data_IF_062904169222
#
_entry.id   IF_062904169222
#
_cell.length_a   1.000
_cell.length_b   1.000
_cell.length_c   1.000
_cell.angle_alpha   90.00
_cell.angle_beta   90.00
_cell.angle_gamma   90.00
#
_symmetry.space_group_name_H-M   'P 1'
#
loop_
_entity.id
_entity.type
_entity.pdbx_description
1 polymer ?
#
# COMPACT_ATOMS: atom_id res chain seq x y z
N UNK A 1 -12.24 -1.47 -6.94
CA UNK A 1 -11.50 -0.57 -7.70
C UNK A 1 -10.27 -1.15 -7.31
N UNK A 2 -9.61 -1.46 -6.80
CA UNK A 2 -7.91 -1.65 -6.67
C UNK A 2 -7.78 -3.34 -7.06
N UNK A 3 -8.99 -3.87 -6.50
CA UNK A 3 -8.97 -5.44 -7.69
C UNK A 3 -9.17 -5.29 -8.90
N UNK A 4 -10.21 -4.15 -9.43
CA UNK A 4 -10.20 -4.08 -10.68
C UNK A 4 -8.72 -3.40 -11.82
N UNK A 5 -8.29 -2.43 -10.81
CA UNK A 5 -6.75 -2.38 -11.51
C UNK A 5 -5.37 -3.73 -11.21
N UNK A 6 -5.74 -4.21 -10.43
CA UNK A 6 -5.08 -5.72 -9.96
C UNK A 6 -5.55 -6.74 -11.26
N UNK A 7 -6.80 -6.55 -11.43
CA UNK A 7 -7.21 -7.76 -12.72
C UNK A 7 -6.53 -7.42 -14.39
N UNK A 8 -6.98 -5.95 -14.34
CA UNK A 8 -6.07 -5.22 -15.15
C UNK A 8 -4.70 -5.82 -15.71
N UNK A 9 -3.94 -5.16 -15.14
CA UNK A 9 -2.42 -5.49 -14.58
C UNK A 9 -2.02 -7.32 -14.76
N UNK A 10 -2.54 -8.22 -14.03
CA UNK A 10 -2.46 -9.37 -14.04
C UNK A 10 -2.98 -9.62 -15.46
N UNK A 11 -3.88 -9.73 -15.66
CA UNK A 11 -4.51 -10.14 -17.52
C UNK A 11 -3.66 -9.30 -18.30
N UNK A 12 -3.00 -8.05 -18.09
CA UNK A 12 -1.34 -7.53 -19.17
C UNK A 12 -0.82 -9.06 -19.19
N UNK A 13 -0.28 -9.60 -18.54
CA UNK A 13 0.90 -10.51 -18.71
C UNK A 13 0.77 -11.97 -19.22
N UNK A 14 1.40 -12.50 -19.90
CA UNK A 14 1.44 -13.57 -20.83
C UNK A 14 0.62 -14.61 -20.61
N UNK A 15 -0.67 -15.27 -20.80
CA UNK A 15 -1.49 -16.27 -20.28
C UNK A 15 -2.31 -15.66 -18.49
N UNK A 16 -1.80 -14.43 -18.55
CA UNK A 16 -2.68 -13.85 -17.56
C UNK A 16 -4.32 -14.09 -17.29
N UNK A 17 -4.66 -14.77 -15.87
CA UNK A 17 -6.47 -14.50 -15.88
C UNK A 17 -6.13 -13.22 -15.29
N UNK A 18 -7.87 -12.96 -14.98
CA UNK A 18 -8.30 -11.22 -14.88
C UNK A 18 -8.32 -11.52 -13.07
N UNK A 19 -8.73 -12.86 -12.71
CA UNK A 19 -9.33 -13.01 -11.24
C UNK A 19 -8.60 -13.95 -10.69
N UNK A 20 -7.69 -14.82 -10.98
CA UNK A 20 -6.68 -15.96 -10.76
C UNK A 20 -5.80 -15.94 -11.06
N UNK A 21 -4.74 -15.29 -10.18
CA UNK A 21 -2.93 -14.83 -10.44
C UNK A 21 -1.97 -14.34 -9.20
N UNK A 22 -1.22 -14.08 -9.84
CA UNK A 22 -0.26 -13.65 -8.96
C UNK A 22 -0.83 -12.49 -7.68
N UNK A 23 -1.13 -11.14 -8.11
CA UNK A 23 -2.00 -10.17 -7.39
C UNK A 23 -3.32 -10.45 -6.75
N UNK A 24 -4.08 -11.28 -7.64
CA UNK A 24 -5.51 -11.43 -6.87
C UNK A 24 -6.04 -12.57 -7.26
N UNK A 25 -6.75 -13.47 -6.24
CA UNK A 25 -7.34 -15.02 -6.67
C UNK A 25 -8.86 -14.50 -5.72
N UNK A 26 -9.61 -14.12 -6.49
CA UNK A 26 -11.42 -13.65 -5.85
C UNK A 26 -11.95 -14.26 -6.06
N UNK A 27 -11.69 -15.51 -7.12
CA UNK A 27 -12.56 -16.68 -6.99
C UNK A 27 -13.62 -16.72 -9.01
N UNK A 28 -14.88 -16.71 -8.64
CA UNK A 28 -15.31 -17.15 -10.26
C UNK A 28 -16.16 -15.73 -10.59
N UNK A 29 -15.78 -15.22 -12.17
CA UNK A 29 -16.52 -14.45 -12.33
C UNK A 29 -18.13 -14.01 -12.03
N UNK A 30 -19.27 -15.08 -12.27
CA UNK A 30 -20.44 -15.71 -11.81
C UNK A 30 -20.66 -14.81 -10.36
N UNK A 31 -19.60 -14.83 -9.19
CA UNK A 31 -19.56 -14.59 -7.72
C UNK A 31 -19.65 -13.10 -7.53
N UNK A 32 -18.68 -12.47 -8.86
CA UNK A 32 -18.07 -11.04 -8.64
C UNK A 32 -18.53 -10.23 -9.56
N UNK A 33 -20.16 -11.02 -10.01
CA UNK A 33 -20.74 -9.42 -11.01
C UNK A 33 -21.93 -9.20 -10.34
N UNK A 34 -22.52 -7.82 -10.22
CA UNK A 34 -23.58 -7.51 -9.27
C UNK A 34 -24.52 -7.87 -9.55
N UNK A 35 -25.34 -8.49 -8.35
CA UNK A 35 -26.31 -9.58 -8.58
C UNK A 35 -27.83 -8.22 -8.42
N UNK A 36 -27.45 -7.29 -7.62
CA UNK A 36 -28.12 -6.46 -8.19
C UNK A 36 -28.93 -5.75 -9.02
N UNK A 37 -27.86 -5.64 -9.95
CA UNK A 37 -28.50 -4.61 -11.22
C UNK A 37 -29.20 -5.96 -12.20
N UNK A 38 -28.22 -7.47 -12.28
CA UNK A 38 -28.62 -8.80 -12.85
C UNK A 38 -27.03 -8.72 -14.09
N UNK A 39 -26.67 -7.67 -13.58
CA UNK A 39 -24.83 -8.28 -14.71
C UNK A 39 -24.76 -9.32 -15.25
N UNK A 40 -24.55 -9.78 -16.16
CA UNK A 40 -24.33 -11.00 -17.26
C UNK A 40 -23.04 -10.90 -17.38
N UNK A 41 -21.84 -10.01 -17.53
CA UNK A 41 -20.76 -9.39 -17.62
C UNK A 41 -20.28 -8.82 -16.54
N UNK A 42 -18.55 -9.21 -16.52
CA UNK A 42 -18.01 -8.05 -15.96
C UNK A 42 -16.87 -7.14 -16.94
N UNK A 43 -17.09 -5.51 -16.68
CA UNK A 43 -16.39 -4.70 -17.52
C UNK A 43 -15.55 -3.35 -16.71
N UNK A 44 -14.20 -3.76 -16.99
CA UNK A 44 -13.34 -2.54 -16.49
C UNK A 44 -12.90 -2.17 -17.96
N UNK A 45 -12.70 -0.52 -17.50
CA UNK A 45 -12.23 0.28 -18.47
C UNK A 45 -11.33 1.41 -17.90
N UNK A 46 -10.67 1.84 -18.66
CA UNK A 46 -9.60 2.75 -18.94
C UNK A 46 -9.67 3.98 -19.61
N UNK A 47 -9.92 4.84 -19.61
CA UNK A 47 -10.25 6.42 -20.75
C UNK A 47 -10.77 5.97 -21.46
N UNK A 48 -11.70 5.06 -21.42
CA UNK A 48 -12.64 4.69 -22.77
C UNK A 48 -11.82 4.20 -23.99
N UNK A 49 -10.49 4.34 -23.70
CA UNK A 49 -9.46 3.63 -24.81
C UNK A 49 -8.92 2.20 -24.37
N UNK A 50 -9.39 1.69 -23.85
CA UNK A 50 -8.85 0.11 -23.26
C UNK A 50 -10.44 -0.21 -22.84
N UNK A 51 -11.03 -1.44 -23.31
CA UNK A 51 -11.40 -2.29 -21.67
C UNK A 51 -11.60 -3.93 -21.87
N UNK A 52 -11.59 -4.35 -20.16
CA UNK A 52 -11.52 -5.89 -20.21
C UNK A 52 -12.86 -6.33 -19.96
N UNK A 53 -13.38 -6.92 -21.12
CA UNK A 53 -15.14 -7.73 -20.88
C UNK A 53 -14.48 -8.93 -20.40
N UNK A 54 -15.55 -9.88 -18.96
CA UNK A 54 -15.22 -10.64 -18.56
C UNK A 54 -16.41 -11.30 -18.86
N UNK A 55 -16.83 -11.87 -19.49
CA UNK A 55 -18.33 -12.83 -19.44
C UNK A 55 -18.53 -14.22 -18.56
N UNK A 56 -17.44 -15.03 -18.63
CA UNK A 56 -17.45 -16.15 -17.96
C UNK A 56 -16.14 -16.21 -17.10
N UNK A 57 -15.69 -17.81 -16.51
CA UNK A 57 -14.47 -17.64 -15.69
C UNK A 57 -13.26 -18.10 -16.95
N UNK A 58 -13.51 -18.42 -18.18
CA UNK A 58 -13.09 -19.43 -19.00
C UNK A 58 -12.81 -17.97 -20.33
N UNK A 59 -13.09 -17.25 -20.50
CA UNK A 59 -13.46 -16.36 -21.83
C UNK A 59 -13.35 -15.18 -20.99
N UNK A 60 -12.23 -13.76 -21.74
CA UNK A 60 -12.27 -12.47 -21.43
C UNK A 60 -11.86 -12.08 -23.25
N UNK A 61 -12.57 -10.70 -22.97
CA UNK A 61 -11.89 -9.75 -24.44
C UNK A 61 -10.96 -8.60 -24.27
N UNK A 62 -10.16 -8.40 -24.11
CA UNK A 62 -9.70 -7.08 -24.37
C UNK A 62 -9.80 -6.45 -25.16
N UNK A 63 -10.10 -5.00 -25.32
CA UNK A 63 -10.02 -3.84 -26.49
C UNK A 63 -9.28 -2.85 -26.16
N UNK A 64 -8.88 -2.49 -27.16
CA UNK A 64 -7.59 -1.81 -26.92
C UNK A 64 -5.63 -1.62 -26.92
N UNK A 65 -5.35 -1.25 -26.38
CA UNK A 65 -3.85 -1.38 -25.72
C UNK A 65 -3.79 -0.72 -24.59
N UNK A 66 -3.60 -1.92 -23.27
CA UNK A 66 -3.08 -1.37 -21.59
C UNK A 66 -1.69 -1.92 -21.34
N UNK A 67 -1.20 -0.92 -21.08
CA UNK A 67 0.34 -1.07 -21.18
C UNK A 67 0.99 -1.71 -19.72
N UNK A 68 -0.03 -2.54 -19.64
CA UNK A 68 0.20 -3.72 -18.07
C UNK A 68 1.45 -4.46 -18.23
N UNK A 69 2.35 -4.33 -19.64
CA UNK A 69 3.44 -5.28 -19.68
C UNK A 69 5.12 -3.92 -18.90
N UNK A 70 4.38 -2.73 -19.01
CA UNK A 70 5.40 -1.65 -18.75
C UNK A 70 5.26 -1.26 -17.06
N UNK A 71 4.28 -1.75 -16.82
CA UNK A 71 4.16 -0.88 -15.13
C UNK A 71 4.67 -1.60 -14.18
N UNK A 72 5.40 -1.42 -13.34
CA UNK A 72 6.04 -2.23 -12.42
C UNK A 72 5.24 -2.32 -11.63
N UNK A 73 4.07 -3.15 -10.84
CA UNK A 73 3.25 -2.80 -9.17
C UNK A 73 3.92 -3.84 -8.71
N UNK A 74 3.96 -2.68 -7.72
CA UNK A 74 4.47 -3.68 -5.83
C UNK A 74 2.71 -3.37 -4.89
N UNK A 75 2.32 -4.51 -5.36
CA UNK A 75 0.81 -4.48 -4.54
C UNK A 75 1.44 -4.89 -2.75
N UNK A 76 1.14 -4.31 -1.56
CA UNK A 76 1.07 -4.95 -0.94
C UNK A 76 -0.46 -4.77 -0.04
N UNK A 77 -1.14 -6.29 0.58
CA UNK A 77 -2.44 -6.09 0.46
C UNK A 77 -2.48 -6.67 2.12
N UNK A 78 -4.07 -6.36 2.78
CA UNK A 78 -4.01 -5.89 3.95
C UNK A 78 -3.44 -7.25 4.86
N UNK A 79 -3.42 -8.72 4.13
CA UNK A 79 -3.59 -9.72 4.31
C UNK A 79 -1.74 -10.14 5.08
N UNK A 80 -1.05 -9.29 5.75
CA UNK A 80 0.42 -9.09 5.23
C UNK A 80 0.74 -10.59 6.24
N UNK A 81 2.28 -10.74 5.83
CA UNK A 81 2.45 -11.91 7.06
C UNK A 81 2.89 -11.56 8.41
N UNK A 82 3.20 -10.28 8.90
CA UNK A 82 3.21 -9.42 9.81
C UNK A 82 4.27 -10.35 11.35
N UNK A 83 3.73 -10.48 12.45
CA UNK A 83 4.66 -11.18 13.70
C UNK A 83 5.19 -12.36 13.36
N UNK A 84 6.12 -12.84 13.39
CA UNK A 84 6.11 -14.34 13.09
C UNK A 84 7.75 -14.40 13.90
N UNK A 85 8.17 -15.66 14.44
CA UNK A 85 9.45 -15.69 15.35
C UNK A 85 10.37 -16.12 13.65
N UNK A 86 10.66 -16.78 12.87
CA UNK A 86 10.96 -16.76 11.80
C UNK A 86 10.58 -16.34 10.31
N UNK A 87 11.48 -15.94 9.54
CA UNK A 87 10.73 -15.58 8.15
C UNK A 87 10.93 -16.53 6.92
N UNK A 88 10.76 -16.71 5.79
CA UNK A 88 10.39 -17.39 4.65
C UNK A 88 11.32 -16.69 3.72
N UNK A 89 12.59 -17.18 2.99
CA UNK A 89 13.65 -17.26 2.17
C UNK A 89 12.86 -17.22 1.01
N UNK A 90 13.00 -16.46 -0.03
CA UNK A 90 12.66 -16.86 -1.54
C UNK A 90 13.62 -17.62 -2.23
N UNK A 91 12.88 -18.73 -1.86
CA UNK A 91 13.87 -19.85 -2.62
C UNK A 91 13.81 -20.36 -4.04
N UNK A 92 12.67 -19.42 -5.15
CA UNK A 92 12.43 -19.58 -6.17
C UNK A 92 13.11 -18.45 -7.11
N UNK A 93 14.59 -17.79 -6.64
CA UNK A 93 15.56 -16.93 -6.79
C UNK A 93 14.66 -15.45 -7.27
N UNK A 94 15.00 -14.43 -7.59
CA UNK A 94 14.59 -13.14 -8.10
C UNK A 94 14.47 -12.64 -6.94
N UNK A 95 14.15 -11.09 -6.80
CA UNK A 95 13.90 -9.95 -5.72
C UNK A 95 12.36 -9.73 -5.22
N UNK A 96 11.78 -10.61 -5.66
CA UNK A 96 10.31 -10.68 -5.39
C UNK A 96 10.09 -10.83 -4.10
N UNK A 97 9.09 -9.58 -3.61
CA UNK A 97 8.92 -9.68 -2.01
C UNK A 97 7.76 -10.37 -1.52
N UNK A 98 6.78 -10.65 -2.77
CA UNK A 98 5.19 -11.33 -2.29
C UNK A 98 4.38 -9.80 -2.29
N UNK A 99 3.14 -10.20 -2.71
CA UNK A 99 1.69 -9.47 -1.59
C UNK A 99 1.60 -9.24 -0.55
N UNK A 100 1.75 -10.57 0.15
CA UNK A 100 1.99 -10.67 1.61
C UNK A 100 3.27 -9.84 2.67
N UNK A 101 3.97 -9.27 1.53
CA UNK A 101 5.21 -9.11 2.01
C UNK A 101 6.03 -10.62 2.52
N UNK A 102 5.80 -11.61 2.35
CA UNK A 102 5.98 -12.98 2.57
C UNK A 102 7.79 -13.05 2.58
N UNK A 103 8.32 -12.56 1.84
CA UNK A 103 9.95 -12.10 1.47
C UNK A 103 10.31 -10.71 1.63
N UNK A 104 9.72 -10.16 2.22
CA UNK A 104 9.98 -8.40 2.55
C UNK A 104 11.31 -8.87 3.61
N UNK A 105 11.56 -9.41 4.64
CA UNK A 105 12.77 -9.89 5.00
C UNK A 105 14.30 -10.36 4.58
N UNK A 106 13.20 -11.18 3.53
CA UNK A 106 14.86 -11.70 2.87
C UNK A 106 14.90 -10.92 1.99
N UNK A 107 14.48 -10.02 1.20
CA UNK A 107 14.82 -8.51 0.78
C UNK A 107 15.84 -7.85 1.35
N UNK A 108 15.20 -7.19 2.66
CA UNK A 108 15.97 -6.67 3.40
C UNK A 108 17.81 -7.18 3.52
N UNK A 109 17.41 -8.67 4.40
CA UNK A 109 18.46 -8.99 4.44
C UNK A 109 19.92 -9.57 3.11
N UNK A 110 19.39 -9.76 2.21
CA UNK A 110 19.68 -9.37 1.10
C UNK A 110 20.59 -8.01 0.50
N UNK A 111 19.66 -7.06 0.74
CA UNK A 111 20.14 -6.06 0.08
C UNK A 111 20.58 -4.81 0.94
N UNK A 112 20.17 -5.24 2.24
CA UNK A 112 21.22 -4.16 3.40
C UNK A 112 22.15 -3.09 3.41
N UNK A 113 23.10 -3.66 3.14
CA UNK A 113 24.58 -3.05 2.13
C UNK A 113 24.37 -2.43 1.13
N UNK A 114 23.36 -2.71 0.30
CA UNK A 114 23.22 -2.11 -1.35
C UNK A 114 23.34 -0.17 -0.87
N UNK A 115 24.40 -0.26 -1.85
CA UNK A 115 24.15 1.63 -1.87
C UNK A 115 22.63 1.94 -2.29
N UNK A 116 22.54 3.10 -1.60
CA UNK A 116 21.33 3.69 -1.86
C UNK A 116 21.51 4.36 -3.51
N UNK A 117 20.66 4.12 -4.43
CA UNK A 117 21.00 4.47 -5.86
C UNK A 117 20.35 5.54 -6.30
N UNK A 118 19.16 6.02 -5.31
CA UNK A 118 18.76 7.30 -5.71
C UNK A 118 19.06 8.45 -5.02
N UNK A 119 19.24 9.00 -4.98
CA UNK A 119 19.54 10.30 -3.95
C UNK A 119 18.89 11.06 -4.00
N UNK A 120 17.03 11.14 -4.93
CA UNK A 120 16.56 12.16 -5.07
C UNK A 120 15.37 11.47 -3.64
N UNK A 121 15.47 10.36 -3.14
CA UNK A 121 15.06 9.35 -2.42
C UNK A 121 15.29 9.11 -1.20
N UNK A 122 16.27 10.13 -0.99
CA UNK A 122 17.07 10.81 0.33
C UNK A 122 16.17 11.61 1.21
N UNK A 123 15.46 11.31 2.11
CA UNK A 123 14.82 12.68 3.13
C UNK A 123 15.39 13.40 4.03
N UNK A 124 16.45 12.60 4.29
CA UNK A 124 17.18 13.22 5.21
C UNK A 124 18.86 12.86 4.85
N UNK A 125 19.91 14.06 4.60
CA UNK A 125 21.31 13.56 4.31
C UNK A 125 22.04 12.81 5.38
N UNK A 126 21.48 12.96 6.46
CA UNK A 126 22.34 12.32 7.44
C UNK A 126 21.95 10.39 7.62
N UNK A 127 21.29 10.47 7.18
CA UNK A 127 20.90 9.20 6.84
C UNK A 127 21.77 8.30 6.27
N UNK A 128 22.06 7.33 6.61
CA UNK A 128 22.88 5.84 6.24
C UNK A 128 22.53 5.47 4.52
N UNK A 129 23.20 5.78 3.79
CA UNK A 129 23.44 5.63 2.41
C UNK A 129 23.32 4.38 1.87
N UNK A 130 22.32 3.26 2.00
CA UNK A 130 22.17 1.59 2.36
C UNK A 130 20.55 1.30 2.28
N UNK A 131 20.52 0.59 1.46
CA UNK A 131 18.98 0.27 1.82
C UNK A 131 18.19 -0.06 2.90
N UNK A 132 19.30 -0.54 3.65
CA UNK A 132 18.75 -1.02 5.29
C UNK A 132 18.93 0.17 6.12
N UNK A 133 19.70 1.16 5.66
CA UNK A 133 20.15 2.61 6.59
C UNK A 133 18.45 3.74 6.06
N UNK A 134 17.91 3.24 4.73
CA UNK A 134 16.81 3.97 4.22
C UNK A 134 15.64 3.11 5.33
N UNK A 135 15.69 1.93 5.48
CA UNK A 135 14.78 1.00 5.65
C UNK A 135 14.37 1.92 7.70
N UNK A 136 15.72 1.84 7.75
CA UNK A 136 16.00 1.90 9.38
C UNK A 136 15.41 3.38 10.22
N UNK A 137 15.83 4.14 8.74
CA UNK A 137 15.50 5.77 9.07
C UNK A 137 14.23 6.40 8.82
N UNK A 138 13.55 5.55 8.27
CA UNK A 138 11.99 5.78 8.84
C UNK A 138 11.01 4.49 9.00
N UNK A 139 11.53 3.38 10.07
CA UNK A 139 11.10 3.26 10.96
C UNK A 139 11.14 3.53 12.15
N UNK A 140 12.30 4.17 11.95
CA UNK A 140 12.59 4.88 13.60
C UNK A 140 11.94 6.05 13.77
N UNK A 141 12.03 6.80 12.57
CA UNK A 141 11.02 8.17 12.25
C UNK A 141 9.97 7.94 13.10
N UNK A 142 9.12 6.75 12.53
CA UNK A 142 7.65 6.27 12.43
C UNK A 142 7.22 5.85 13.82
N UNK A 143 8.28 4.59 14.16
CA UNK A 143 7.86 3.71 14.99
C UNK A 143 8.74 4.43 16.74
N UNK A 144 10.20 4.88 16.39
CA UNK A 144 10.93 4.63 17.35
C UNK A 144 11.82 3.36 17.26
N UNK A 145 11.51 2.35 16.12
CA UNK A 145 12.45 1.49 16.13
C UNK A 145 13.41 1.07 14.55
N UNK A 146 14.26 0.14 14.93
CA UNK A 146 15.03 -0.57 13.70
C UNK A 146 14.87 -1.98 13.64
N UNK A 147 15.44 -2.57 12.16
CA UNK A 147 15.21 -3.66 12.08
C UNK A 147 16.14 -4.20 11.50
N UNK A 148 17.08 -5.83 11.85
CA UNK A 148 17.62 -6.55 11.40
C UNK A 148 17.45 -7.70 10.67
N UNK A 149 17.53 -8.06 9.70
CA UNK A 149 17.21 -9.70 8.96
C UNK A 149 18.99 -9.95 8.84
N UNK A 150 19.04 -11.34 8.70
CA UNK A 150 20.51 -12.60 8.78
C UNK A 150 19.32 -13.62 7.86
N UNK A 151 20.11 -14.04 7.47
CA UNK A 151 20.23 -15.56 6.69
C UNK A 151 20.34 -16.55 8.37
N UNK A 152 19.60 -17.54 8.16
CA UNK A 152 20.05 -18.01 9.36
C UNK A 152 20.47 -19.66 8.96
N UNK A 153 21.76 -19.82 8.86
CA UNK A 153 22.91 -20.79 8.45
C UNK A 153 22.68 -22.19 7.96
N UNK A 154 22.14 -22.76 6.85
CA UNK A 154 21.80 -24.22 6.59
C UNK A 154 20.35 -24.72 6.62
N UNK A 155 19.19 -23.28 6.13
CA UNK A 155 18.33 -23.47 6.72
C UNK A 155 17.53 -22.25 5.42
N UNK A 156 16.24 -22.51 5.31
CA UNK A 156 15.72 -21.38 4.32
C UNK A 156 14.73 -20.36 5.16
N UNK A 157 15.53 -20.04 6.23
CA UNK A 157 14.69 -19.08 6.82
C UNK A 157 15.60 -17.40 7.10
N UNK A 158 14.80 -16.43 7.39
CA UNK A 158 15.39 -15.19 7.61
C UNK A 158 15.15 -15.21 9.63
N UNK A 159 16.09 -14.90 9.87
CA UNK A 159 16.01 -14.21 11.74
C UNK A 159 15.70 -12.45 11.58
N UNK A 160 15.04 -12.17 12.07
CA UNK A 160 14.68 -10.74 12.32
C UNK A 160 14.82 -10.60 13.93
N UNK A 161 15.16 -9.39 13.85
CA UNK A 161 15.62 -8.83 15.32
C UNK A 161 15.07 -7.08 15.34
N UNK A 162 14.85 -6.80 16.22
CA UNK A 162 14.26 -5.06 16.49
C UNK A 162 15.32 -4.64 17.38
N UNK A 163 15.95 -2.82 16.90
CA UNK A 163 16.27 -2.21 18.19
C UNK A 163 15.33 -1.41 18.31
N UNK A 164 16.04 -0.85 19.78
CA UNK A 164 14.91 0.91 20.07
C UNK A 164 15.80 1.82 21.10
N UNK A 165 16.16 2.54 20.22
CA UNK A 165 17.34 3.37 21.51
C UNK A 165 18.20 2.93 21.56
N UNK A 166 18.62 2.88 23.40
CA UNK A 166 19.78 2.27 23.99
C UNK A 166 19.98 1.02 23.90
N UNK A 167 18.94 0.28 24.21
CA UNK A 167 18.48 -1.02 24.47
C UNK A 167 19.02 -2.21 23.58
N UNK A 168 19.41 -1.36 22.23
CA UNK A 168 20.51 -2.27 21.22
C UNK A 168 19.63 -2.94 20.71
N UNK A 169 20.65 -3.95 19.69
CA UNK A 169 19.68 -4.97 18.73
C UNK A 169 19.54 -6.92 19.46
N UNK A 170 18.46 -7.10 19.09
CA UNK A 170 18.46 -8.12 19.74
C UNK A 170 16.56 -8.60 19.91
N UNK A 171 15.74 -7.59 19.64
CA UNK A 171 14.32 -7.65 20.49
C UNK A 171 13.50 -8.93 19.51
N UNK A 172 13.32 -9.51 19.90
CA UNK A 172 12.73 -10.78 18.83
C UNK A 172 11.10 -10.07 18.35
N UNK A 173 10.85 -10.65 16.62
CA UNK A 173 9.49 -9.96 16.28
C UNK A 173 7.95 -10.09 17.21
N UNK A 174 8.32 -11.43 18.18
CA UNK A 174 7.09 -11.51 19.05
C UNK A 174 7.22 -10.59 20.73
N UNK A 175 8.16 -10.01 20.64
CA UNK A 175 8.30 -9.15 21.97
C UNK A 175 8.23 -7.28 21.35
N UNK A 176 8.06 -7.33 20.32
CA UNK A 176 7.73 -5.97 19.92
C UNK A 176 6.15 -5.54 19.89
N UNK A 177 5.14 -4.82 19.46
CA UNK A 177 3.88 -4.19 19.07
C UNK A 177 3.71 -4.93 17.57
N UNK A 178 2.66 -5.63 17.32
CA UNK A 178 2.44 -5.98 15.88
C UNK A 178 2.40 -5.10 14.75
N UNK A 179 2.04 -3.51 15.57
CA UNK A 179 1.82 -2.41 14.50
C UNK A 179 3.68 -2.66 13.63
N UNK A 180 5.01 -2.63 14.67
CA UNK A 180 6.66 -2.61 14.18
C UNK A 180 6.50 -3.52 13.41
N UNK A 181 6.34 -4.79 12.87
CA UNK A 181 6.52 -5.80 12.15
C UNK A 181 5.66 -5.74 10.54
N UNK A 182 4.52 -4.86 10.98
CA UNK A 182 3.57 -4.64 9.98
C UNK A 182 4.03 -3.57 8.99
N UNK A 183 4.57 -2.54 9.66
CA UNK A 183 4.79 -1.44 9.06
C UNK A 183 6.09 -1.49 8.38
N UNK A 184 7.62 -2.47 9.30
CA UNK A 184 8.60 -2.34 8.27
C UNK A 184 8.59 -3.79 7.16
N UNK A 185 7.40 -4.62 7.32
CA UNK A 185 7.06 -4.63 5.34
C UNK A 185 6.22 -4.32 4.92
N UNK A 186 5.61 -3.36 5.20
CA UNK A 186 5.39 -2.34 3.96
C UNK A 186 6.43 -0.78 3.78
N UNK A 187 7.45 -0.46 4.99
CA UNK A 187 8.84 0.21 4.32
C UNK A 187 9.18 -0.59 3.40
N UNK A 188 10.08 -2.01 4.06
CA UNK A 188 10.78 -2.34 2.74
C UNK A 188 10.07 -2.44 1.66
N UNK A 189 8.77 -2.57 1.60
CA UNK A 189 8.05 -3.11 0.16
C UNK A 189 7.99 -1.77 -0.59
N UNK A 190 8.10 -0.71 -0.05
CA UNK A 190 7.78 0.58 -0.80
C UNK A 190 9.08 1.29 -0.70
N UNK A 191 10.46 1.02 -0.13
CA UNK A 191 11.40 1.31 -0.54
C UNK A 191 12.47 0.81 -1.88
N UNK A 192 11.58 -0.64 -1.99
CA UNK A 192 12.02 -1.74 -2.80
C UNK A 192 11.70 -0.61 -4.33
N UNK A 193 10.55 -0.38 -4.98
CA UNK A 193 10.08 0.64 -5.82
C UNK A 193 11.16 1.77 -6.19
N UNK A 194 11.33 2.00 -7.50
CA UNK A 194 11.47 2.70 -8.28
C UNK A 194 10.95 3.86 -8.85
N UNK A 195 11.48 5.21 -9.67
CA UNK A 195 10.64 6.42 -9.93
C UNK A 195 9.74 4.88 -11.62
N UNK A 196 8.91 5.84 -11.43
CA UNK A 196 7.70 5.25 -12.46
C UNK A 196 7.13 4.06 -11.96
N UNK A 197 7.67 3.62 -10.76
CA UNK A 197 6.89 2.15 -10.51
C UNK A 197 5.35 2.71 -9.88
N UNK A 198 4.53 1.77 -9.98
CA UNK A 198 3.16 2.17 -8.84
C UNK A 198 3.17 1.06 -7.74
N UNK A 199 2.83 1.58 -6.78
CA UNK A 199 2.77 1.14 -5.32
C UNK A 199 1.03 1.38 -4.82
N UNK A 200 0.44 -0.02 -4.70
CA UNK A 200 -0.90 -0.42 -4.26
C UNK A 200 -0.44 -0.69 -2.69
N UNK A 201 -1.15 -0.17 -1.95
CA UNK A 201 -1.27 -0.44 -0.29
C UNK A 201 -2.70 -0.71 0.59
N UNK A 202 -2.72 -1.94 0.82
CA UNK A 202 -4.38 -2.15 1.45
C UNK A 202 -4.51 -2.04 2.85
N UNK A 203 -4.99 -0.86 3.33
CA UNK A 203 -5.03 -0.88 5.03
C UNK A 203 -4.04 -0.24 5.58
N UNK A 204 -3.11 0.51 5.25
CA UNK A 204 -1.63 0.82 5.74
C UNK A 204 -1.47 0.88 7.70
N UNK A 205 -2.93 1.42 8.04
CA UNK A 205 -3.11 1.80 9.49
C UNK A 205 -3.11 0.41 9.79
N UNK A 206 -3.20 -1.01 9.80
CA UNK A 206 -3.80 -1.87 10.78
C UNK A 206 -2.49 -1.94 11.72
N UNK A 207 -3.20 -1.82 12.94
CA UNK A 207 -2.10 -2.06 14.12
C UNK A 207 -1.22 -0.64 14.62
N UNK A 208 -1.37 0.46 13.20
CA UNK A 208 -0.45 1.67 14.16
C UNK A 208 -1.43 2.63 14.96
N UNK A 209 -0.73 3.55 15.94
CA UNK A 209 -0.99 4.25 16.27
C UNK A 209 -1.59 5.61 15.91
N UNK A 210 -2.17 6.65 16.25
CA UNK A 210 -2.48 7.43 14.96
C UNK A 210 -1.65 8.65 14.67
N UNK A 211 -0.36 8.92 15.72
CA UNK A 211 0.57 9.61 15.07
C UNK A 211 2.00 8.62 14.46
N UNK A 212 1.48 7.72 14.34
CA UNK A 212 2.19 6.72 13.54
C UNK A 212 1.68 6.57 12.23
N UNK A 213 0.34 6.83 12.43
CA UNK A 213 -0.59 6.91 10.66
C UNK A 213 -0.06 8.31 9.88
N UNK A 214 0.36 9.43 11.17
CA UNK A 214 0.57 10.66 10.15
C UNK A 214 2.14 10.70 9.75
N UNK A 215 3.09 10.24 10.45
CA UNK A 215 4.38 9.99 10.11
C UNK A 215 4.36 9.03 8.67
N UNK A 216 4.10 8.17 9.04
CA UNK A 216 3.78 6.49 7.46
C UNK A 216 3.05 7.84 6.24
N UNK A 217 2.19 8.67 6.55
CA UNK A 217 2.09 9.26 5.01
C UNK A 217 2.54 10.67 4.89
N UNK A 218 3.60 11.34 5.52
CA UNK A 218 4.65 11.40 5.44
C UNK A 218 5.67 10.93 4.30
N UNK A 219 5.73 9.61 4.85
CA UNK A 219 6.43 8.51 3.98
C UNK A 219 6.13 8.61 2.97
N UNK A 220 5.11 8.31 2.26
CA UNK A 220 4.27 7.91 1.65
C UNK A 220 4.47 9.34 0.39
N UNK A 221 4.27 10.28 1.11
CA UNK A 221 4.54 11.64 0.19
C UNK A 221 5.35 11.63 0.26
N UNK A 222 7.06 11.35 0.06
CA UNK A 222 8.37 11.61 -0.29
C UNK A 222 8.12 10.60 -1.16
N UNK A 223 7.98 9.80 -1.25
CA UNK A 223 7.68 8.40 -2.21
C UNK A 223 7.22 9.34 -3.49
N UNK A 224 6.13 9.54 -3.10
CA UNK A 224 5.01 9.97 -4.22
C UNK A 224 5.57 11.09 -4.93
N UNK A 225 6.53 11.79 -4.64
CA UNK A 225 7.44 13.36 -4.87
C UNK A 225 8.64 12.52 -5.94
N UNK A 226 9.02 11.35 -5.35
CA UNK A 226 9.94 10.69 -6.23
C UNK A 226 9.65 9.48 -7.37
N UNK A 227 8.42 10.38 -7.84
CA UNK A 227 7.87 9.72 -8.88
C UNK A 227 7.42 8.29 -9.10
N UNK A 228 7.08 7.59 -7.54
CA UNK A 228 6.34 6.48 -7.10
C UNK A 228 4.98 7.00 -7.62
N UNK A 229 4.01 6.15 -8.16
CA UNK A 229 2.48 6.43 -8.03
C UNK A 229 2.04 5.64 -7.24
N UNK A 230 1.72 5.90 -6.39
CA UNK A 230 0.85 5.54 -4.46
C UNK A 230 -0.59 5.57 -4.89
N UNK A 231 -0.81 4.40 -4.83
CA UNK A 231 -2.74 3.65 -4.41
C UNK A 231 -3.17 3.46 -3.16
N UNK A 232 -3.56 3.98 -2.36
CA UNK A 232 -3.80 3.82 -1.07
C UNK A 232 -5.27 3.62 -1.06
N UNK A 233 -5.68 2.08 0.02
CA UNK A 233 -6.64 2.16 0.48
C UNK A 233 -6.84 1.93 1.89
N UNK A 234 -7.75 2.82 2.43
CA UNK A 234 -7.71 3.14 4.05
C UNK A 234 -9.72 3.93 4.45
N UNK A 235 -9.47 2.98 5.81
CA UNK A 235 -11.19 3.42 6.88
C UNK A 235 -10.22 4.42 7.60
N UNK A 236 -8.71 4.74 7.95
CA UNK A 236 -8.19 6.25 8.98
C UNK A 236 -8.60 6.83 8.23
N UNK A 237 -9.08 8.31 9.06
CA UNK A 237 -9.60 9.31 9.68
C UNK A 237 -8.04 10.30 9.47
N UNK A 238 -7.37 9.30 9.91
CA UNK A 238 -5.88 9.84 10.63
C UNK A 238 -4.89 9.81 9.36
N UNK A 239 -5.18 8.72 8.39
CA UNK A 239 -4.46 8.84 7.23
C UNK A 239 -4.93 9.91 6.50
N UNK A 240 -6.28 9.81 6.37
CA UNK A 240 -7.18 11.22 5.02
C UNK A 240 -6.67 12.55 5.78
N UNK A 241 -6.61 12.72 7.39
CA UNK A 241 -5.94 14.11 7.81
C UNK A 241 -4.67 14.29 7.37
N UNK A 242 -3.23 13.14 7.05
CA UNK A 242 -2.31 13.02 7.12
C UNK A 242 -1.90 13.97 5.81
N UNK A 243 -2.70 12.94 5.06
CA UNK A 243 -2.65 13.75 2.85
C UNK A 243 -3.09 15.48 3.41
N UNK A 244 -4.09 15.49 3.75
CA UNK A 244 -4.50 17.13 3.92
C UNK A 244 -3.24 17.69 4.31
N UNK A 245 -2.97 16.99 5.91
CA UNK A 245 -1.54 18.34 6.33
C UNK A 245 -0.33 18.06 5.08
N UNK A 246 0.12 16.72 4.53
CA UNK A 246 1.11 17.05 3.96
C UNK A 246 0.63 18.13 2.43
N UNK A 247 -0.69 18.27 2.28
CA UNK A 247 -0.57 19.58 1.09
C UNK A 247 -0.80 21.11 1.68
N UNK A 248 -1.02 21.02 2.73
CA UNK A 248 -0.90 22.05 4.18
C UNK A 248 0.22 22.92 4.25
N UNK A 249 1.11 21.77 4.57
CA UNK A 249 2.71 21.85 4.27
C UNK A 249 3.67 21.82 3.46
N UNK A 250 2.88 21.85 2.19
CA UNK A 250 3.28 21.99 0.64
C UNK A 250 4.48 20.75 0.69
N UNK A 251 4.95 19.98 1.57
CA UNK A 251 4.82 18.68 1.20
C UNK A 251 4.80 17.78 -0.29
N UNK A 252 3.77 18.24 -0.64
CA UNK A 252 3.03 17.79 -1.46
C UNK A 252 1.73 18.90 -2.70
N UNK A 253 1.83 18.52 -3.48
CA UNK A 253 1.04 19.83 -4.15
C UNK A 253 -0.65 19.75 -4.46
N UNK A 254 -1.20 20.10 -4.08
CA UNK A 254 -2.97 19.04 -4.51
C UNK A 254 -3.09 18.56 -5.22
N UNK A 255 -2.77 19.31 -6.84
CA UNK A 255 -3.06 18.46 -8.23
C UNK A 255 -2.08 17.28 -8.22
N UNK A 256 -1.60 16.82 -7.12
CA UNK A 256 -0.73 15.45 -7.17
C UNK A 256 -1.47 14.53 -6.35
N UNK A 257 -2.79 14.71 -5.98
CA UNK A 257 -3.40 14.57 -4.51
C UNK A 257 -4.72 13.76 -5.49
N UNK A 258 -5.37 12.51 -5.44
CA UNK A 258 -6.57 12.36 -5.67
C UNK A 258 -7.41 11.39 -4.46
N UNK A 259 -8.17 11.94 -4.07
CA UNK A 259 -8.94 11.09 -2.86
C UNK A 259 -10.28 11.07 -3.33
N UNK A 260 -11.11 9.81 -3.66
CA UNK A 260 -12.15 9.53 -3.67
C UNK A 260 -12.92 8.71 -2.55
N UNK A 261 -14.08 9.34 -1.96
CA UNK A 261 -15.28 8.56 -1.14
C UNK A 261 -16.11 7.75 -1.91
N UNK A 262 -16.19 6.48 -1.97
CA UNK A 262 -16.88 5.70 -2.14
C UNK A 262 -18.05 5.56 -1.36
N UNK A 263 -19.67 6.33 -2.04
CA UNK A 263 -20.88 6.00 -1.14
C UNK A 263 -21.63 4.54 -1.62
N UNK A 264 -22.50 3.91 -1.35
CA UNK A 264 -23.29 3.17 -1.70
C UNK A 264 -24.72 3.69 -2.03
N UNK A 265 -25.44 3.39 -2.89
CA UNK A 265 -26.78 4.06 -3.66
C UNK A 265 -27.60 2.49 -3.26
N UNK A 266 -29.05 3.33 -2.97
CA UNK A 266 -30.02 2.62 -2.81
C UNK A 266 -30.34 1.16 -4.03
N UNK A 267 -29.84 1.13 -5.01
CA UNK A 267 -29.46 0.48 -5.80
C UNK A 267 -28.51 -0.57 -5.88
N UNK A 268 -27.60 -0.36 -4.35
CA UNK A 268 -26.57 -1.13 -4.20
C UNK A 268 -25.30 -0.99 -5.12
N UNK A 269 -25.66 -0.03 -6.07
CA UNK A 269 -24.45 -0.07 -6.01
C UNK A 269 -23.28 1.37 -5.44
N UNK A 270 -21.92 1.15 -5.72
CA UNK A 270 -21.11 1.89 -5.02
C UNK A 270 -20.47 2.83 -6.27
N UNK A 271 -20.85 4.33 -5.77
CA UNK A 271 -20.15 5.51 -6.77
C UNK A 271 -19.39 6.30 -5.99
N UNK A 272 -18.03 6.50 -7.13
CA UNK A 272 -16.80 7.08 -6.32
C UNK A 272 -17.28 8.74 -6.81
N UNK A 273 -16.63 9.08 -5.27
CA UNK A 273 -17.03 10.95 -5.33
C UNK A 273 -15.66 11.78 -4.75
N UNK A 274 -15.39 12.10 -5.92
CA UNK A 274 -13.90 13.12 -5.71
C UNK A 274 -14.16 13.84 -4.98
N UNK A 275 -13.17 13.96 -3.66
CA UNK A 275 -12.78 15.25 -2.83
C UNK A 275 -12.06 15.78 -3.04
N UNK A 276 -12.60 17.20 -3.20
CA UNK A 276 -11.92 18.49 -3.42
C UNK A 276 -10.93 19.30 -2.38
N UNK A 277 -9.32 19.15 -2.58
CA UNK A 277 -8.90 20.07 -1.13
C UNK A 277 -8.65 21.40 -2.18
N UNK A 278 -8.44 22.52 -1.17
CA UNK A 278 -7.75 23.51 -1.27
C UNK A 278 -6.14 23.67 -0.90
N UNK A 279 -5.34 24.71 -1.41
CA UNK A 279 -4.02 24.62 -0.92
C UNK A 279 -3.66 24.86 0.48
N UNK A 280 -4.79 24.89 1.21
CA UNK A 280 -4.80 24.54 2.66
C UNK A 280 -5.01 23.54 3.31
N UNK A 281 -4.93 22.28 2.42
CA UNK A 281 -5.34 21.54 2.81
C UNK A 281 -6.85 20.96 3.08
N UNK A 282 -7.92 22.51 3.26
CA UNK A 282 -9.10 22.03 3.33
C UNK A 282 -9.84 21.73 2.53
N UNK A 283 -11.10 20.64 2.82
CA UNK A 283 -12.33 20.14 2.04
C UNK A 283 -13.00 21.03 1.56
N UNK A 284 -13.44 21.31 0.23
CA UNK A 284 -14.34 22.32 -0.09
C UNK A 284 -15.82 21.44 -0.62
N UNK A 285 -15.79 20.33 -0.56
CA UNK A 285 -16.92 19.45 -1.05
C UNK A 285 -17.04 18.63 -0.04
N UNK A 286 -17.26 18.67 1.23
CA UNK A 286 -17.64 17.42 2.46
C UNK A 286 -19.18 16.70 2.29
N UNK A 287 -18.53 15.50 2.10
CA UNK A 287 -19.45 14.72 2.46
C UNK A 287 -20.12 13.81 3.39
N UNK A 288 -21.25 13.97 3.49
CA UNK A 288 -22.06 12.90 4.71
C UNK A 288 -20.88 11.21 4.74
N UNK A 289 -20.95 10.91 6.24
CA UNK A 289 -20.20 9.79 6.05
C UNK A 289 -18.48 9.83 5.96
N UNK A 290 -18.36 11.21 5.32
CA UNK A 290 -17.00 11.46 5.22
C UNK A 290 -16.12 11.71 6.39
N UNK A 291 -15.64 10.72 7.21
CA UNK A 291 -14.93 11.01 8.77
C UNK A 291 -15.70 11.98 9.73
N UNK A 292 -16.81 11.93 9.34
CA UNK A 292 -17.95 12.61 10.46
C UNK A 292 -18.19 12.30 11.71
N UNK A 293 -18.02 10.62 11.80
CA UNK A 293 -18.76 9.94 13.03
C UNK A 293 -18.10 10.67 14.88
N UNK A 294 -16.95 11.07 14.41
CA UNK A 294 -16.16 11.62 15.56
C UNK A 294 -16.66 13.19 16.24
N UNK A 295 -17.19 13.75 15.06
CA UNK A 295 -18.45 15.09 15.33
C UNK A 295 -20.15 14.58 16.29
N UNK A 296 -20.28 13.63 14.98
CA UNK A 296 -21.68 13.05 15.79
C UNK A 296 -21.68 12.61 17.13
N UNK A 297 -20.54 11.81 17.42
CA UNK A 297 -20.33 11.00 18.67
C UNK A 297 -19.69 12.38 19.46
N UNK A 298 -19.61 13.16 19.28
CA UNK A 298 -19.31 14.66 20.60
C UNK A 298 -20.52 15.41 20.49
N UNK A 299 -21.40 15.57 19.18
CA UNK A 299 -22.48 16.23 19.39
C UNK A 299 -23.68 15.50 20.33
N UNK A 300 -23.23 14.12 20.41
CA UNK A 300 -24.53 13.39 21.11
C UNK A 300 -23.84 13.36 22.96
N UNK A 301 -22.64 13.26 23.01
CA UNK A 301 -21.77 13.33 24.29
C UNK A 301 -22.07 14.61 24.91
N UNK A 302 -22.31 16.15 23.87
CA UNK A 302 -22.09 17.56 25.10
C UNK A 302 -23.78 17.72 24.89
N UNK A 303 -24.52 16.77 24.29
CA UNK A 303 -26.54 17.15 23.82
C UNK A 303 -26.48 18.05 23.02
N UNK A 304 -25.65 18.31 22.06
CA UNK A 304 -26.10 19.56 20.74
C UNK A 304 -27.11 18.63 20.07
#
# INVERSE_FOLDING_TARGET
ILQAILALVQSGKDGGKPFCGEYINIGKASELRNKYIGSDVIEIGVNEEYSLTIPDDIFWRKTGEFPAAELNVRYVSADRVGVRETYEQNIRGGDEIGIRCEYAYDYLAKHDMDPWQDNLMVYDETSKLTFGGQVNYWLEKILGYTVYAEEIERTTLIRVSYGKGDIGNGISPVNVGTGVSYIAEVIISALSCKKGDVLIIENPEIHLHPSAQTEFVLFLTHLAKCGIQIIVETHSDHIFNGVRTSVHKDYIDKEDVSIYFFQKKENGCSEPVLIELNDEGKVLNQKEGLFDQIKKDLDVILGW
#
